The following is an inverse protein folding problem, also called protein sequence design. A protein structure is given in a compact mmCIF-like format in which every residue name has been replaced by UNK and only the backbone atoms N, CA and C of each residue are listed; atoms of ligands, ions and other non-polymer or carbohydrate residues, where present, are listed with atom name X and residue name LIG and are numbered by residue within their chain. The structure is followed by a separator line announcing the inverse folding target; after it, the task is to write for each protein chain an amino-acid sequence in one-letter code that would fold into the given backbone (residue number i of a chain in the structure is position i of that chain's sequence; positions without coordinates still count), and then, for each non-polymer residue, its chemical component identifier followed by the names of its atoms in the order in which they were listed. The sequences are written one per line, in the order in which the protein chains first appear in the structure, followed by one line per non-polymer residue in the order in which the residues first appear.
data_IF_400417245283
#
_entry.id   IF_400417245283
#
_cell.length_a   1.000
_cell.length_b   1.000
_cell.length_c   1.000
_cell.angle_alpha   90.00
_cell.angle_beta   90.00
_cell.angle_gamma   90.00
#
_symmetry.space_group_name_H-M   'P 1'
#
loop_
_entity.id
_entity.type
_entity.pdbx_description
1 polymer ?
#
# COMPACT_ATOMS: atom_id res chain seq x y z
N UNK A 1 24.07 1.17 -10.72
CA UNK A 1 23.00 2.16 -10.88
C UNK A 1 22.24 2.03 -10.12
N UNK A 2 21.24 3.33 -9.51
CA UNK A 2 20.38 4.00 -8.71
C UNK A 2 18.98 3.71 -9.66
N UNK A 3 18.50 2.80 -9.07
CA UNK A 3 16.73 2.70 -9.89
C UNK A 3 15.84 3.74 -8.61
N UNK A 4 14.94 4.00 -9.44
CA UNK A 4 14.09 5.10 -8.85
C UNK A 4 12.65 4.31 -9.05
N UNK A 5 11.87 4.67 -7.98
CA UNK A 5 10.64 3.94 -7.92
C UNK A 5 9.71 6.02 -7.65
N UNK A 6 8.89 5.74 -8.60
CA UNK A 6 8.21 6.95 -8.02
C UNK A 6 6.65 6.67 -8.60
N UNK A 7 6.05 6.81 -7.26
CA UNK A 7 4.63 6.82 -7.13
C UNK A 7 3.73 7.53 -5.63
N UNK A 8 2.69 6.96 -5.72
CA UNK A 8 1.84 8.11 -5.06
C UNK A 8 1.05 6.91 -4.09
N UNK A 9 0.61 7.46 -2.90
CA UNK A 9 -0.19 6.82 -1.77
C UNK A 9 -1.59 6.44 -2.09
N UNK A 10 -1.48 6.07 -2.79
CA UNK A 10 -2.87 5.90 -3.85
C UNK A 10 -3.18 6.47 -5.28
N UNK A 11 -4.55 5.69 -5.80
CA UNK A 11 -4.49 5.97 -7.18
C UNK A 11 -5.71 6.33 -7.48
N UNK A 12 -6.80 5.74 -6.29
CA UNK A 12 -8.62 6.30 -6.88
C UNK A 12 -8.93 7.36 -5.72
N UNK A 13 -8.54 8.54 -6.95
CA UNK A 13 -9.11 9.59 -6.15
C UNK A 13 -9.93 10.34 -7.23
N UNK A 14 -11.19 10.94 -6.83
CA UNK A 14 -12.51 11.27 -7.62
C UNK A 14 -11.77 12.53 -8.58
N UNK A 15 -11.06 13.28 -7.38
CA UNK A 15 -10.77 14.52 -7.96
C UNK A 15 -9.57 14.33 -8.99
N UNK A 16 -8.96 13.78 -9.52
CA UNK A 16 -8.07 13.69 -10.28
C UNK A 16 -8.56 13.60 -11.59
N UNK A 17 -9.76 13.22 -11.74
CA UNK A 17 -10.63 12.82 -12.87
C UNK A 17 -10.96 14.79 -13.84
N UNK A 18 -10.40 14.53 -14.89
CA UNK A 18 -9.91 15.17 -15.98
C UNK A 18 -9.04 16.37 -15.77
N UNK A 19 -8.24 16.12 -14.43
CA UNK A 19 -6.82 16.70 -14.22
C UNK A 19 -5.71 15.82 -14.49
N UNK A 20 -5.30 14.24 -13.88
CA UNK A 20 -4.88 13.11 -14.09
C UNK A 20 -5.24 12.15 -15.07
N UNK A 21 -6.79 11.92 -14.50
CA UNK A 21 -7.01 11.00 -15.40
C UNK A 21 -8.02 11.49 -16.58
N UNK A 22 -7.76 11.07 -18.04
CA UNK A 22 -8.20 11.61 -18.84
C UNK A 22 -10.02 11.12 -18.67
N UNK A 23 -11.05 12.49 -19.59
CA UNK A 23 -12.28 12.18 -19.38
C UNK A 23 -12.50 10.63 -19.60
N UNK A 24 -12.46 10.38 -20.84
CA UNK A 24 -13.18 8.91 -21.82
C UNK A 24 -12.24 7.99 -20.54
N UNK A 25 -11.23 8.07 -20.08
CA UNK A 25 -10.77 6.86 -19.17
C UNK A 25 -11.44 6.56 -17.70
N UNK A 26 -12.54 4.95 -18.10
CA UNK A 26 -13.45 4.71 -16.99
C UNK A 26 -12.54 4.51 -15.57
N UNK A 27 -13.32 4.45 -14.36
CA UNK A 27 -12.86 4.41 -13.42
C UNK A 27 -12.07 3.15 -13.22
N UNK A 28 -12.70 2.18 -13.83
CA UNK A 28 -11.85 0.86 -13.82
C UNK A 28 -10.92 0.12 -14.36
N UNK A 29 -10.62 1.06 -15.05
CA UNK A 29 -9.21 1.50 -16.08
C UNK A 29 -8.14 2.57 -15.64
N UNK A 30 -8.56 2.99 -14.32
CA UNK A 30 -7.83 4.21 -13.80
C UNK A 30 -6.67 3.58 -13.17
N UNK A 31 -6.45 2.31 -12.33
CA UNK A 31 -5.41 1.81 -12.47
C UNK A 31 -4.26 1.22 -13.52
N UNK A 32 -4.71 0.86 -14.46
CA UNK A 32 -3.86 0.61 -15.60
C UNK A 32 -3.15 1.85 -16.29
N UNK A 33 -4.45 2.57 -16.06
CA UNK A 33 -3.29 4.20 -16.48
C UNK A 33 -2.31 4.73 -15.76
N UNK A 34 -2.31 4.39 -14.52
CA UNK A 34 -1.73 5.14 -13.38
C UNK A 34 0.08 4.54 -13.89
N UNK A 35 -0.36 2.72 -13.80
CA UNK A 35 0.81 2.11 -14.23
C UNK A 35 1.92 2.74 -15.12
N UNK A 36 1.22 3.15 -16.21
CA UNK A 36 2.07 3.71 -17.33
C UNK A 36 2.88 4.55 -17.25
N UNK A 37 2.04 5.72 -16.01
CA UNK A 37 3.14 6.90 -15.91
C UNK A 37 3.72 6.65 -14.59
N UNK A 38 3.70 5.38 -13.64
CA UNK A 38 4.39 5.01 -11.93
C UNK A 38 4.81 3.64 -11.92
N UNK A 39 5.74 3.57 -11.36
CA UNK A 39 6.11 2.33 -11.48
C UNK A 39 5.91 1.88 -9.81
N UNK A 40 5.56 2.57 -9.16
CA UNK A 40 5.25 2.30 -7.89
C UNK A 40 3.93 2.43 -7.12
N UNK A 41 3.26 2.13 -6.31
CA UNK A 41 1.57 2.54 -5.43
C UNK A 41 2.10 2.19 -4.08
N UNK A 42 2.04 3.08 -2.69
CA UNK A 42 1.76 2.98 -1.61
C UNK A 42 0.27 2.28 -1.45
N UNK A 43 0.00 1.33 -0.97
CA UNK A 43 -1.34 0.53 -0.95
C UNK A 43 -1.72 0.85 0.94
N UNK A 44 -2.82 2.06 1.00
CA UNK A 44 -3.35 2.19 1.92
C UNK A 44 -4.66 2.06 2.30
N UNK A 45 -5.28 0.91 1.71
CA UNK A 45 -6.58 -0.12 1.80
C UNK A 45 -6.10 -1.12 2.86
N UNK A 46 -4.82 -1.69 2.90
CA UNK A 46 -4.48 -2.49 4.01
C UNK A 46 -4.42 -2.10 5.25
N UNK A 47 -4.02 -0.66 5.23
CA UNK A 47 -4.00 0.05 6.77
C UNK A 47 -5.75 -0.11 7.45
N UNK A 48 -6.50 0.23 6.61
CA UNK A 48 -8.10 0.00 7.23
C UNK A 48 -8.49 -1.20 7.07
N UNK A 49 -7.89 -2.71 6.51
CA UNK A 49 -8.87 -3.79 6.32
C UNK A 49 -7.73 -4.87 6.09
N UNK A 50 -7.66 -5.55 6.99
CA UNK A 50 -6.53 -7.04 6.37
C UNK A 50 -6.71 -7.22 5.06
N UNK A 51 -5.34 -7.37 4.60
CA UNK A 51 -5.39 -7.71 2.87
C UNK A 51 -6.54 -9.10 2.68
N UNK A 52 -6.61 -9.14 1.31
CA UNK A 52 -7.25 -10.68 1.26
C UNK A 52 -6.31 -10.87 0.12
N UNK A 53 -6.26 -12.04 0.37
CA UNK A 53 -4.81 -13.02 -1.30
C UNK A 53 -5.85 -12.38 -2.45
N UNK A 54 -6.87 -12.90 -2.96
CA UNK A 54 -7.54 -12.63 -4.41
C UNK A 54 -7.14 -10.86 -4.58
N UNK A 55 -7.61 -9.64 -3.60
CA UNK A 55 -7.58 -8.92 -4.09
C UNK A 55 -5.73 -8.20 -4.19
N UNK A 56 -5.06 -8.74 -3.37
CA UNK A 56 -3.69 -8.65 -4.04
C UNK A 56 -3.29 -9.20 -5.50
N UNK A 57 -3.36 -10.67 -5.66
CA UNK A 57 -3.54 -11.25 -6.85
C UNK A 57 -4.26 -10.48 -8.10
N UNK A 58 -5.39 -9.86 -7.76
CA UNK A 58 -5.58 -8.90 -8.78
C UNK A 58 -4.62 -7.85 -9.33
N UNK A 59 -4.35 -6.97 -8.41
CA UNK A 59 -3.22 -5.71 -8.48
C UNK A 59 -2.31 -6.55 -9.06
N UNK A 60 -1.41 -7.51 -8.85
CA UNK A 60 -0.46 -8.38 -9.45
C UNK A 60 -0.22 -8.57 -10.88
N UNK A 61 -1.68 -9.12 -11.09
CA UNK A 61 -1.72 -9.46 -12.52
C UNK A 61 -2.31 -7.91 -13.25
N UNK A 62 -2.77 -7.40 -12.71
CA UNK A 62 -3.11 -5.69 -13.61
C UNK A 62 -1.63 -4.99 -13.53
N UNK A 63 -0.86 -5.08 -12.86
CA UNK A 63 0.22 -4.12 -13.04
C UNK A 63 1.55 -4.48 -13.82
N UNK A 64 2.24 -3.52 -14.23
CA UNK A 64 2.89 -3.69 -15.28
C UNK A 64 4.44 -4.49 -14.83
N UNK A 65 4.68 -5.35 -15.42
CA UNK A 65 5.48 -6.29 -15.26
C UNK A 65 6.67 -5.66 -13.93
N UNK A 66 7.28 -4.58 -14.01
CA UNK A 66 8.33 -3.90 -13.41
C UNK A 66 7.94 -3.19 -12.06
N UNK A 67 6.64 -3.21 -11.39
CA UNK A 67 5.60 -2.50 -11.23
C UNK A 67 6.20 -2.96 -9.55
N UNK A 68 6.14 -1.82 -8.66
CA UNK A 68 6.18 -2.66 -7.35
C UNK A 68 5.53 -2.05 -6.80
N UNK A 69 4.70 -2.74 -5.27
CA UNK A 69 3.80 -1.70 -4.14
C UNK A 69 4.79 -1.76 -2.99
N UNK A 70 4.19 -0.75 -2.04
CA UNK A 70 4.66 -0.69 -0.73
C UNK A 70 3.73 -0.62 0.09
N UNK A 71 2.98 -1.45 1.14
CA UNK A 71 2.17 -2.09 1.67
C UNK A 71 2.13 -1.42 2.96
N UNK A 72 0.74 -1.08 3.29
CA UNK A 72 0.72 -0.10 4.90
C UNK A 72 -0.10 -1.50 5.42
N UNK A 73 0.76 -1.53 6.93
CA UNK A 73 0.29 -2.62 7.68
C UNK A 73 -1.19 -2.17 8.47
N UNK A 74 -1.52 -2.94 8.67
CA UNK A 74 -3.28 -2.84 8.62
C UNK A 74 -2.97 -2.56 10.45
N UNK A 75 -4.21 -0.95 10.72
CA UNK A 75 -3.85 -0.45 11.86
C UNK A 75 -4.36 -1.41 13.05
N UNK A 76 -4.97 -2.41 12.72
CA UNK A 76 -4.92 -3.36 13.78
C UNK A 76 -4.30 -3.55 14.43
N UNK A 77 -2.74 -3.47 13.92
CA UNK A 77 -1.44 -3.97 14.62
C UNK A 77 -0.74 -2.70 14.92
N UNK A 78 -0.76 -1.57 14.51
CA UNK A 78 -0.19 -0.79 14.28
C UNK A 78 -0.66 0.25 15.85
N UNK A 79 -1.90 0.01 15.53
CA UNK A 79 -2.78 1.36 16.22
C UNK A 79 -3.59 0.61 17.57
N UNK A 80 -3.96 -0.20 17.34
CA UNK A 80 -4.83 -0.84 18.36
C UNK A 80 -3.77 -1.80 19.11
N UNK A 81 -3.14 -2.56 18.44
CA UNK A 81 -2.28 -3.88 19.63
C UNK A 81 -0.67 -2.51 19.66
N UNK A 82 -0.48 -2.17 19.25
CA UNK A 82 0.75 -0.87 19.11
C UNK A 82 2.23 -2.13 18.74
N UNK A 83 1.87 -2.59 17.83
CA UNK A 83 3.20 -3.79 18.26
C UNK A 83 3.01 -4.93 19.56
N UNK A 84 2.53 -5.09 20.17
CA UNK A 84 2.20 -5.73 21.35
C UNK A 84 1.09 -7.16 21.04
N UNK A 85 1.95 -8.42 21.30
CA UNK A 85 1.44 -9.12 21.30
C UNK A 85 0.74 -9.64 19.75
N UNK A 86 1.69 -9.36 18.65
CA UNK A 86 1.34 -9.16 17.08
C UNK A 86 2.20 -9.95 16.47
N UNK A 87 2.60 -11.06 16.87
CA UNK A 87 3.47 -11.91 16.06
C UNK A 87 3.06 -12.68 14.68
N UNK A 88 2.11 -13.07 15.37
CA UNK A 88 1.15 -14.21 14.75
C UNK A 88 0.06 -13.02 13.20
N UNK A 89 -0.12 -12.24 13.73
CA UNK A 89 -0.59 -11.40 12.95
C UNK A 89 0.10 -10.50 12.19
N UNK A 90 1.34 -10.08 12.65
CA UNK A 90 2.38 -9.73 11.49
C UNK A 90 2.85 -10.85 10.55
N UNK A 91 3.63 -12.09 11.16
CA UNK A 91 3.23 -13.31 10.27
C UNK A 91 1.77 -13.45 9.32
N UNK A 92 1.37 -13.30 9.89
CA UNK A 92 0.21 -13.61 9.01
C UNK A 92 -0.50 -12.72 7.68
N UNK A 93 0.02 -11.17 8.17
CA UNK A 93 -0.17 -10.67 6.93
C UNK A 93 1.21 -10.34 6.53
N UNK A 94 2.29 -10.32 6.41
CA UNK A 94 3.54 -10.85 5.47
C UNK A 94 3.01 -12.19 4.59
N UNK A 95 2.35 -12.91 4.85
CA UNK A 95 2.91 -14.59 4.63
C UNK A 95 1.46 -14.13 3.03
N UNK A 96 0.33 -13.03 3.50
CA UNK A 96 -1.10 -12.60 2.60
C UNK A 96 -0.27 -11.99 1.88
N UNK A 97 0.25 -11.24 2.12
CA UNK A 97 1.31 -10.34 0.66
C UNK A 97 2.48 -11.38 0.28
N UNK A 98 3.09 -11.48 0.40
CA UNK A 98 3.66 -12.55 -0.13
C UNK A 98 3.12 -13.32 -1.23
N UNK A 99 2.16 -13.94 -0.49
CA UNK A 99 1.50 -15.01 -1.62
C UNK A 99 0.45 -14.09 -2.71
N UNK A 100 0.31 -13.24 -2.35
CA UNK A 100 -0.53 -11.98 -3.15
C UNK A 100 0.05 -11.49 -4.55
N UNK A 101 1.18 -10.36 -3.83
CA UNK A 101 2.02 -9.59 -4.54
C UNK A 101 3.08 -10.15 -5.14
N UNK A 102 3.94 -11.43 -4.53
CA UNK A 102 5.23 -11.90 -5.18
C UNK A 102 6.05 -11.23 -4.57
N UNK A 103 6.79 -10.98 -6.18
CA UNK A 103 8.11 -10.64 -6.37
C UNK A 103 7.76 -8.65 -6.38
N UNK A 104 6.60 -8.78 -6.72
CA UNK A 104 6.21 -7.11 -6.78
C UNK A 104 5.99 -6.48 -5.12
N UNK A 105 5.91 -7.66 -4.27
CA UNK A 105 5.83 -6.93 -3.02
C UNK A 105 7.24 -6.10 -2.69
N UNK A 106 7.45 -4.96 -2.50
CA UNK A 106 8.31 -4.18 -2.18
C UNK A 106 8.64 -3.79 -0.48
N UNK A 107 7.83 -3.00 -0.02
CA UNK A 107 8.19 -2.00 1.02
C UNK A 107 7.07 -2.58 2.02
N UNK A 108 7.10 -2.73 3.64
CA UNK A 108 6.17 -3.01 4.45
C UNK A 108 6.07 -1.81 5.40
N UNK A 109 5.22 -0.91 5.37
CA UNK A 109 5.39 0.13 6.12
C UNK A 109 4.35 -0.17 7.49
N UNK A 110 4.98 0.17 8.61
CA UNK A 110 4.59 0.13 9.76
C UNK A 110 4.69 1.66 10.30
N UNK A 111 3.10 2.16 10.52
CA UNK A 111 3.00 3.20 10.85
C UNK A 111 2.35 3.40 12.42
N UNK A 112 3.68 3.55 13.61
CA UNK A 112 2.80 3.85 14.46
C UNK A 112 2.77 4.99 15.12
N UNK A 113 1.65 4.96 16.14
CA UNK A 113 1.52 6.51 16.94
C UNK A 113 2.44 6.22 18.36
N UNK A 114 2.71 7.90 18.74
CA UNK A 114 3.63 7.54 19.67
C UNK A 114 2.72 7.48 21.17
N UNK A 115 2.85 6.73 22.48
CA UNK A 115 1.88 7.33 23.13
C UNK A 115 1.77 9.24 23.77
N UNK A 116 0.78 9.44 23.75
CA UNK A 116 0.59 11.14 24.37
C UNK A 116 1.27 11.09 25.60
N UNK A 117 1.70 10.38 26.27
CA UNK A 117 2.21 10.27 27.89
C UNK A 117 3.61 9.82 27.69
N UNK A 118 4.26 9.99 26.70
CA UNK A 118 5.27 8.95 26.86
C UNK A 118 6.77 10.04 27.87
N UNK A 119 6.34 11.43 27.71
CA UNK A 119 7.38 12.47 28.32
C UNK A 119 8.90 12.34 27.01
N UNK A 120 8.38 11.37 26.23
CA UNK A 120 9.75 12.07 24.64
C UNK A 120 9.16 12.88 24.04
N UNK A 121 9.45 13.82 23.29
CA UNK A 121 8.66 14.61 22.20
C UNK A 121 9.36 14.27 21.18
N UNK A 122 8.03 14.20 20.20
CA UNK A 122 8.08 13.68 18.74
C UNK A 122 9.58 14.49 18.30
N UNK A 123 9.98 13.31 17.12
CA UNK A 123 10.80 14.15 16.46
C UNK A 123 10.24 14.90 15.65
N UNK A 124 11.00 16.16 15.38
CA UNK A 124 10.53 17.62 14.90
C UNK A 124 10.62 17.19 13.15
#
# INVERSE_FOLDING_TARGET
MIQWHVGCSGFYYKHWKEIFYPKDVPQRAWFEFYCRHFNTLELNVTFYRFPEISMLKKWYTTSSEDFTFSVKAPKLITHFKKLNDCDKLISDFYHVVQEGLKEKAGCYLFHTTLPQNSGIAPPS
#
